data_IF_155745845291
#
_entry.id   IF_155745845291
#
_cell.length_a   1.000
_cell.length_b   1.000
_cell.length_c   1.000
_cell.angle_alpha   90.00
_cell.angle_beta   90.00
_cell.angle_gamma   90.00
#
_symmetry.space_group_name_H-M   'P 1'
#
loop_
_entity.id
_entity.type
_entity.pdbx_description
1 polymer ?
#
# COMPACT_ATOMS: atom_id res chain seq x y z
N UNK A 1 10.93 5.42 13.46
CA UNK A 1 11.26 6.94 12.93
C UNK A 1 9.83 7.40 12.71
N UNK A 2 9.45 8.36 12.59
CA UNK A 2 7.94 9.14 12.98
C UNK A 2 7.25 9.36 11.41
N UNK A 3 8.03 9.27 10.24
CA UNK A 3 7.92 9.62 8.90
C UNK A 3 7.70 8.80 7.74
N UNK A 4 8.32 7.27 8.48
CA UNK A 4 7.77 6.32 7.67
C UNK A 4 6.30 5.81 7.37
N UNK A 5 4.80 6.34 8.43
CA UNK A 5 4.06 6.23 7.68
C UNK A 5 3.84 7.21 6.71
N UNK A 6 3.97 8.17 6.64
CA UNK A 6 4.25 9.35 5.41
C UNK A 6 4.95 8.79 4.24
N UNK A 7 5.85 8.16 4.46
CA UNK A 7 7.12 7.67 3.02
C UNK A 7 5.83 6.68 2.71
N UNK A 8 5.74 5.55 3.45
CA UNK A 8 4.84 4.75 2.81
C UNK A 8 3.36 5.00 2.13
N UNK A 9 2.90 6.27 2.64
CA UNK A 9 1.80 6.43 2.17
C UNK A 9 1.92 7.03 0.94
N UNK A 10 2.90 7.71 0.46
CA UNK A 10 3.26 8.54 -0.36
C UNK A 10 4.03 7.72 -1.58
N UNK A 11 4.28 6.46 -1.21
CA UNK A 11 5.31 4.98 -1.83
C UNK A 11 3.84 4.56 -2.95
N UNK A 12 2.84 4.51 -2.03
CA UNK A 12 1.52 4.06 -2.29
C UNK A 12 0.94 4.64 -3.24
N UNK A 13 1.13 6.07 -3.44
CA UNK A 13 0.21 7.43 -3.74
C UNK A 13 1.35 6.87 -5.40
N UNK A 14 2.20 7.16 -5.42
CA UNK A 14 3.38 7.04 -6.20
C UNK A 14 3.10 5.60 -7.71
N UNK A 15 3.15 4.76 -6.99
CA UNK A 15 2.89 3.27 -7.34
C UNK A 15 1.34 3.23 -8.16
N UNK A 16 0.07 4.19 -7.17
CA UNK A 16 -0.94 4.07 -7.94
C UNK A 16 -0.86 4.78 -9.29
N UNK A 17 -0.11 5.99 -9.62
CA UNK A 17 0.07 6.55 -10.48
C UNK A 17 0.41 6.41 -11.18
N UNK A 18 1.70 5.40 -11.39
CA UNK A 18 2.46 4.77 -11.83
C UNK A 18 1.73 3.14 -12.52
N UNK A 19 0.91 2.71 -11.86
CA UNK A 19 -0.15 1.55 -12.30
C UNK A 19 -1.63 2.14 -13.48
N UNK A 20 -1.81 3.61 -12.91
CA UNK A 20 -2.44 3.78 -13.82
C UNK A 20 -1.72 4.68 -15.04
N UNK A 21 -0.97 5.09 -15.47
CA UNK A 21 -0.21 5.58 -16.62
C UNK A 21 -0.08 3.83 -17.50
N UNK A 22 0.78 2.78 -16.66
CA UNK A 22 1.04 1.67 -17.46
C UNK A 22 -0.67 1.23 -17.78
N UNK A 23 -1.67 1.14 -17.49
CA UNK A 23 -3.06 0.69 -18.11
C UNK A 23 -3.71 1.79 -18.56
N UNK A 24 -2.47 3.21 -19.82
CA UNK A 24 -3.53 3.75 -20.51
C UNK A 24 -4.36 4.98 -20.34
N UNK A 25 -4.66 5.34 -18.79
CA UNK A 25 -5.25 6.84 -18.78
C UNK A 25 -5.12 7.07 -17.05
N UNK A 26 -4.52 8.10 -17.04
CA UNK A 26 -4.03 9.02 -15.46
C UNK A 26 -5.29 10.06 -15.64
N UNK A 27 -6.12 10.09 -14.36
CA UNK A 27 -7.51 11.13 -14.14
C UNK A 27 -6.84 11.06 -12.72
N UNK A 28 -7.41 11.90 -11.86
CA UNK A 28 -7.91 12.88 -10.47
C UNK A 28 -8.73 10.89 -9.73
N UNK A 29 -9.98 10.79 -10.32
CA UNK A 29 -10.96 10.21 -9.80
C UNK A 29 -10.10 8.29 -9.78
N UNK A 30 -9.48 8.66 -11.26
CA UNK A 30 -8.92 7.03 -11.75
C UNK A 30 -7.76 6.87 -10.86
N UNK A 31 -7.10 7.61 -10.48
CA UNK A 31 -6.01 7.55 -9.43
C UNK A 31 -6.44 7.24 -8.00
N UNK A 32 -7.24 8.18 -7.75
CA UNK A 32 -7.96 7.94 -6.30
C UNK A 32 -8.92 7.01 -5.95
N UNK A 33 -9.42 6.01 -6.74
CA UNK A 33 -10.08 4.97 -6.61
C UNK A 33 -9.09 3.57 -6.90
N UNK A 34 -7.66 3.84 -7.65
CA UNK A 34 -6.17 2.69 -7.06
C UNK A 34 -6.14 2.86 -6.07
N UNK A 35 -5.89 3.89 -5.56
CA UNK A 35 -5.27 4.45 -4.19
C UNK A 35 -5.77 3.99 -3.13
N UNK A 36 -7.09 4.45 -2.72
CA UNK A 36 -8.12 5.04 -1.62
C UNK A 36 -7.78 3.49 -0.29
N UNK A 37 -8.30 2.31 -1.27
CA UNK A 37 -8.36 1.16 -0.21
C UNK A 37 -7.08 0.71 -0.03
N UNK A 38 -6.01 0.69 -0.71
CA UNK A 38 -4.69 0.55 -0.37
C UNK A 38 -4.25 1.01 0.75
N UNK A 39 -4.51 2.19 0.56
CA UNK A 39 -4.40 3.82 1.48
C UNK A 39 -4.83 3.29 2.86
N UNK A 40 -5.82 3.16 2.78
CA UNK A 40 -6.51 2.54 4.41
C UNK A 40 -6.31 1.04 5.14
N UNK A 41 -6.01 0.31 4.09
CA UNK A 41 -5.45 -0.73 4.73
C UNK A 41 -3.73 -0.96 5.13
N UNK A 42 -3.17 0.11 4.65
CA UNK A 42 -1.61 0.95 5.34
C UNK A 42 -1.98 1.70 6.76
N UNK A 43 -2.91 2.44 6.60
CA UNK A 43 -3.01 3.53 7.89
C UNK A 43 -3.43 1.99 8.61
N UNK A 44 -4.11 1.16 8.62
CA UNK A 44 -4.65 0.17 9.51
C UNK A 44 -3.58 -0.13 9.91
N UNK A 45 -2.70 -0.90 9.07
CA UNK A 45 -1.34 -1.57 9.76
C UNK A 45 -0.25 -0.73 10.69
N UNK A 46 -0.46 0.64 10.06
CA UNK A 46 0.06 1.69 11.08
C UNK A 46 -0.56 1.85 12.58
N UNK A 47 -2.18 1.95 12.61
CA UNK A 47 -2.70 1.52 13.44
C UNK A 47 -1.96 0.75 14.32
N UNK A 48 -1.77 -0.56 14.05
CA UNK A 48 -1.89 -1.91 15.09
C UNK A 48 -0.45 -1.40 15.04
N UNK A 49 0.37 -1.27 14.19
CA UNK A 49 2.35 -1.25 14.74
C UNK A 49 2.44 -0.16 15.92
N UNK A 50 1.19 1.05 15.73
CA UNK A 50 1.51 2.33 16.72
C UNK A 50 0.63 1.89 18.63
N UNK A 51 -0.30 0.71 18.16
CA UNK A 51 -0.48 0.30 19.16
C UNK A 51 -0.35 -0.85 19.80
N UNK A 52 0.49 -1.82 18.85
CA UNK A 52 1.29 -2.80 19.38
C UNK A 52 2.52 -2.09 20.13
N UNK A 53 2.72 -1.10 19.88
CA UNK A 53 4.46 -0.48 19.92
C UNK A 53 5.44 -1.58 19.30
N UNK A 54 5.14 -2.07 18.21
CA UNK A 54 6.05 -3.15 17.24
C UNK A 54 6.94 -1.87 16.92
N UNK A 55 8.23 -2.03 16.95
CA UNK A 55 9.99 -1.44 16.20
C UNK A 55 10.17 -2.45 15.27
N UNK A 56 10.91 -1.69 14.83
CA UNK A 56 11.94 -2.15 13.63
C UNK A 56 11.68 -2.06 12.41
N UNK A 57 12.27 -1.30 11.69
CA UNK A 57 11.85 -0.90 10.04
C UNK A 57 11.05 -2.04 9.03
N UNK A 58 11.45 -3.51 9.35
CA UNK A 58 11.65 -4.86 8.80
C UNK A 58 9.89 -5.09 8.96
N UNK A 59 9.94 -5.40 10.20
CA UNK A 59 8.69 -5.72 11.07
C UNK A 59 7.79 -4.67 10.60
N UNK A 60 8.02 -3.41 10.85
CA UNK A 60 6.68 -2.43 10.70
C UNK A 60 6.21 -2.51 9.03
N UNK A 61 7.32 -3.00 7.97
CA UNK A 61 6.92 -3.03 6.84
C UNK A 61 6.62 -3.96 6.14
N UNK A 62 6.74 -4.99 7.03
CA UNK A 62 5.65 -6.46 6.91
C UNK A 62 4.42 -6.37 7.08
N UNK A 63 4.03 -5.79 8.16
CA UNK A 63 2.67 -5.10 9.00
C UNK A 63 1.76 -4.20 8.02
N UNK A 64 2.42 -2.93 7.55
CA UNK A 64 1.40 -2.21 6.65
C UNK A 64 1.88 -2.65 5.43
N UNK A 65 2.68 -3.19 5.26
CA UNK A 65 2.54 -3.77 3.50
C UNK A 65 1.50 -5.39 3.49
N UNK A 66 0.83 -6.19 4.76
CA UNK A 66 0.25 -7.14 4.83
C UNK A 66 -1.38 -6.47 5.33
N UNK A 67 -1.47 -5.28 5.68
CA UNK A 67 -2.24 -4.12 5.60
C UNK A 67 -3.05 -3.70 4.64
N UNK A 68 -1.73 -2.89 3.81
CA UNK A 68 -2.18 -2.28 2.37
C UNK A 68 -2.98 -3.99 1.99
N UNK A 69 -2.37 -4.97 1.49
CA UNK A 69 -2.92 -5.94 0.73
C UNK A 69 -4.34 -6.34 1.24
N UNK A 70 -4.27 -6.84 2.62
CA UNK A 70 -5.55 -7.42 3.22
C UNK A 70 -6.66 -6.90 3.19
N UNK A 71 -6.50 -5.53 3.92
CA UNK A 71 -7.11 -4.60 4.20
C UNK A 71 -7.72 -3.81 3.01
N UNK A 72 -6.90 -3.64 1.88
CA UNK A 72 -6.77 -2.66 0.64
C UNK A 72 -8.13 -3.69 -0.41
N UNK A 73 -7.89 -5.37 -0.47
CA UNK A 73 -8.56 -5.99 -1.01
C UNK A 73 -9.35 -6.59 -0.50
N UNK A 74 -10.13 -6.38 0.97
CA UNK A 74 -11.01 -6.31 1.85
C UNK A 74 -12.26 -5.36 1.65
N UNK A 75 -11.66 -3.97 1.61
CA UNK A 75 -12.41 -2.53 1.17
C UNK A 75 -12.35 -3.15 -0.37
N UNK A 76 -11.51 -3.37 -1.60
CA UNK A 76 -11.56 -3.58 -2.37
C UNK A 76 -13.21 -4.16 -3.00
N UNK A 77 -12.95 -5.41 -2.20
CA UNK A 77 -14.35 -6.42 -2.30
C UNK A 77 -15.50 -6.00 -1.95
N UNK A 78 -15.71 -5.20 -0.62
CA UNK A 78 -16.38 -4.57 -0.12
C UNK A 78 -17.31 -3.55 -0.89
N UNK A 79 -16.49 -2.83 -1.89
CA UNK A 79 -17.27 -1.77 -2.34
C UNK A 79 -17.31 -2.00 -4.06
N UNK A 80 -16.92 -3.01 -3.97
CA UNK A 80 -17.18 -3.36 -5.83
C UNK A 80 -17.66 -4.80 -6.33
N UNK A 81 -17.89 -5.50 -5.05
CA UNK A 81 -18.29 -6.88 -5.40
C UNK A 81 -18.27 -8.01 -5.90
N UNK A 82 -16.48 -7.46 -5.97
CA UNK A 82 -15.72 -8.95 -6.49
C UNK A 82 -13.93 -8.28 -6.51
N UNK A 83 -12.98 -9.27 -6.54
CA UNK A 83 -11.66 -9.09 -6.81
C UNK A 83 -11.35 -8.92 -8.04
N UNK A 84 -10.35 -7.54 -7.96
CA UNK A 84 -9.58 -7.74 -9.56
C UNK A 84 -8.99 -8.88 -10.19
N UNK A 85 -8.62 -8.83 -10.94
CA UNK A 85 -8.40 -9.97 -11.77
C UNK A 85 -6.84 -10.50 -10.95
N UNK A 86 -6.93 -11.57 -10.72
CA UNK A 86 -5.92 -12.51 -10.09
C UNK A 86 -4.33 -11.81 -11.00
N UNK A 87 -4.04 -11.67 -12.01
CA UNK A 87 -3.10 -11.23 -12.39
C UNK A 87 -2.33 -9.99 -11.93
N UNK A 88 -3.43 -8.88 -11.63
CA UNK A 88 -3.58 -7.81 -11.06
C UNK A 88 -3.23 -7.55 -9.29
N UNK A 89 -3.91 -9.04 -8.80
CA UNK A 89 -3.29 -8.78 -7.63
C UNK A 89 -1.78 -9.39 -7.06
N UNK A 90 -1.09 -10.10 -7.94
CA UNK A 90 0.28 -10.35 -7.58
C UNK A 90 1.07 -9.34 -8.46
N UNK A 91 0.30 -8.75 -9.11
CA UNK A 91 1.63 -7.62 -9.54
C UNK A 91 1.48 -6.38 -9.09
N UNK A 92 0.71 -6.16 -8.37
CA UNK A 92 0.10 -5.18 -7.25
C UNK A 92 0.61 -5.20 -5.98
N UNK A 93 0.19 -6.66 -5.54
CA UNK A 93 1.42 -7.19 -4.50
C UNK A 93 2.45 -7.17 -4.31
N UNK A 94 3.49 -7.14 -5.49
CA UNK A 94 4.76 -7.51 -5.66
C UNK A 94 5.37 -6.08 -5.67
N UNK A 95 4.34 -5.03 -6.46
CA UNK A 95 5.04 -3.85 -6.45
C UNK A 95 4.77 -3.10 -5.31
N UNK A 96 3.70 -2.87 -4.62
CA UNK A 96 3.40 -2.26 -2.96
C UNK A 96 4.81 -2.89 -2.43
N UNK A 97 5.25 -4.10 -2.06
CA UNK A 97 6.33 -4.56 -1.51
C UNK A 97 7.74 -3.87 -1.89
N UNK A 98 7.83 -3.89 -3.17
CA UNK A 98 9.14 -3.23 -4.02
C UNK A 98 9.04 -1.68 -3.25
N UNK A 99 7.77 -0.87 -3.01
CA UNK A 99 7.79 0.60 -3.17
C UNK A 99 8.03 0.52 -1.43
N UNK A 100 6.99 -0.51 -0.60
CA UNK A 100 7.73 -0.11 1.00
C UNK A 100 9.10 -0.63 1.23
N UNK A 101 9.59 -2.00 0.91
CA UNK A 101 10.88 -2.18 1.17
C UNK A 101 11.64 -1.92 0.85
N UNK A 102 11.89 -0.90 -0.62
CA UNK A 102 12.45 -0.12 -1.28
C UNK A 102 13.19 1.17 -0.42
N UNK A 103 12.61 1.86 -0.19
CA UNK A 103 12.86 2.94 0.32
C UNK A 103 14.01 2.01 1.85
N UNK A 104 13.25 1.38 2.54
CA UNK A 104 13.59 1.04 3.96
C UNK A 104 15.41 0.09 3.58
N UNK A 105 15.18 0.20 2.63
CA UNK A 105 16.83 -0.71 2.01
C UNK A 105 18.14 0.28 2.36
N UNK A 106 17.56 1.58 2.42
CA UNK A 106 18.58 2.61 1.94
C UNK A 106 18.36 3.83 3.12
N UNK A 107 16.94 2.98 4.09
CA UNK A 107 16.94 3.79 5.50
C UNK A 107 18.14 3.36 6.37
N UNK A 108 18.61 4.13 6.74
CA UNK A 108 19.61 4.03 8.35
C UNK A 108 18.94 3.33 9.53
N UNK A 109 19.37 2.93 10.25
CA UNK A 109 19.20 2.08 11.64
C UNK A 109 18.58 3.31 12.43
#
# INVERSE_FOLDING_TARGET
MRIAPIIDIIALMLFAVAARIAHGGLSFSTWVDAFWPWAVGALIGWAIILAAKVQGKWKEGGIVWLGAVVGGMALWMLVNGRLPHWSFLIVATVMSALFFFGWRLFARK
#
